data_IF_377849705231
#
_entry.id   IF_377849705231
#
_cell.length_a   1.000
_cell.length_b   1.000
_cell.length_c   1.000
_cell.angle_alpha   90.00
_cell.angle_beta   90.00
_cell.angle_gamma   90.00
#
_symmetry.space_group_name_H-M   'P 1'
#
loop_
_entity.id
_entity.type
_entity.pdbx_description
1 polymer ?
#
# COMPACT_ATOMS: atom_id res chain seq x y z
N UNK A 1 -47.50 -66.69 9.02
CA UNK A 1 -47.54 -66.29 10.38
C UNK A 1 -45.79 -66.54 11.04
N UNK A 2 -45.34 -65.89 11.35
CA UNK A 2 -44.17 -66.04 11.91
C UNK A 2 -43.84 -65.56 13.07
N UNK A 3 -44.53 -66.29 14.27
CA UNK A 3 -44.78 -66.27 15.59
C UNK A 3 -44.18 -65.08 16.43
N UNK A 4 -44.42 -63.91 16.92
CA UNK A 4 -43.77 -62.74 17.60
C UNK A 4 -43.00 -63.56 18.50
N UNK A 5 -41.70 -63.64 18.70
CA UNK A 5 -40.78 -64.69 20.00
C UNK A 5 -40.96 -64.66 21.00
N UNK A 6 -41.53 -65.31 21.88
CA UNK A 6 -41.97 -66.05 23.33
C UNK A 6 -40.27 -64.85 24.40
N UNK A 7 -40.18 -63.59 24.61
CA UNK A 7 -39.45 -63.17 25.25
C UNK A 7 -38.87 -63.95 26.46
N UNK A 8 -37.76 -64.28 25.99
CA UNK A 8 -36.63 -64.86 27.10
C UNK A 8 -36.44 -64.16 28.27
N UNK A 9 -36.56 -64.39 29.68
CA UNK A 9 -36.21 -63.13 30.66
C UNK A 9 -34.63 -62.98 31.33
N UNK A 10 -34.15 -64.28 30.94
CA UNK A 10 -32.57 -64.03 31.06
C UNK A 10 -31.86 -62.95 30.21
N UNK A 11 -32.29 -63.03 28.68
CA UNK A 11 -32.18 -61.62 27.63
C UNK A 11 -32.05 -60.11 27.99
N UNK A 12 -33.41 -60.40 28.67
CA UNK A 12 -34.31 -58.60 29.17
C UNK A 12 -33.14 -58.12 30.48
N UNK A 13 -32.90 -59.30 31.45
CA UNK A 13 -31.39 -59.04 32.41
C UNK A 13 -30.42 -58.50 31.96
N UNK A 14 -30.29 -59.09 31.35
CA UNK A 14 -28.62 -58.80 30.43
C UNK A 14 -28.77 -58.02 30.07
N UNK A 15 -29.62 -57.51 29.12
CA UNK A 15 -30.29 -56.06 28.19
C UNK A 15 -29.87 -55.04 29.46
N UNK A 16 -30.62 -55.27 30.31
CA UNK A 16 -30.36 -54.24 31.72
C UNK A 16 -29.25 -53.84 32.26
N UNK A 17 -28.72 -55.05 32.53
CA UNK A 17 -27.03 -54.89 32.96
C UNK A 17 -26.67 -54.14 31.62
N UNK A 18 -26.20 -54.56 30.66
CA UNK A 18 -25.43 -53.70 29.00
C UNK A 18 -25.82 -52.10 29.18
N UNK A 19 -26.90 -51.83 29.52
CA UNK A 19 -28.06 -50.44 29.75
C UNK A 19 -27.10 -49.81 30.99
N UNK A 20 -27.27 -50.22 31.69
CA UNK A 20 -26.70 -49.46 33.15
C UNK A 20 -25.10 -49.48 32.82
N UNK A 21 -24.66 -50.06 32.69
CA UNK A 21 -22.79 -50.12 32.61
C UNK A 21 -22.62 -49.28 31.23
N UNK A 22 -23.80 -48.97 30.11
CA UNK A 22 -23.36 -47.75 29.03
C UNK A 22 -23.29 -46.65 29.70
N UNK A 23 -24.92 -46.21 30.78
CA UNK A 23 -25.12 -44.94 31.46
C UNK A 23 -24.29 -44.71 32.91
N UNK A 24 -23.48 -45.63 33.16
CA UNK A 24 -22.32 -44.86 34.08
C UNK A 24 -20.92 -44.66 33.30
N UNK A 25 -21.28 -45.61 32.29
CA UNK A 25 -19.84 -44.97 31.12
C UNK A 25 -19.94 -43.78 30.67
N UNK A 26 -21.18 -43.78 29.72
CA UNK A 26 -21.35 -41.78 29.72
C UNK A 26 -21.06 -41.18 30.74
N UNK A 27 -21.88 -41.12 32.18
CA UNK A 27 -21.40 -40.32 33.02
C UNK A 27 -20.24 -40.03 33.47
N UNK A 28 -19.23 -41.02 33.36
CA UNK A 28 -18.13 -41.12 33.53
C UNK A 28 -17.44 -40.13 32.59
N UNK A 29 -17.40 -40.36 31.38
CA UNK A 29 -17.17 -39.73 30.03
C UNK A 29 -17.39 -37.92 30.36
N UNK A 30 -18.53 -37.76 30.61
CA UNK A 30 -19.30 -36.74 30.85
C UNK A 30 -18.64 -35.71 32.17
N UNK A 31 -18.14 -36.50 33.08
CA UNK A 31 -17.72 -35.55 34.36
C UNK A 31 -16.22 -35.89 34.35
N UNK A 32 -15.37 -36.45 33.36
CA UNK A 32 -14.14 -36.01 32.48
C UNK A 32 -14.13 -34.87 31.89
N UNK A 33 -14.98 -35.15 30.70
CA UNK A 33 -15.20 -33.58 30.03
C UNK A 33 -15.49 -32.32 30.84
N UNK A 34 -16.03 -32.34 31.67
CA UNK A 34 -16.19 -31.23 32.63
C UNK A 34 -14.79 -30.56 33.32
N UNK A 35 -14.09 -31.60 33.71
CA UNK A 35 -12.60 -31.47 34.87
C UNK A 35 -11.66 -30.68 33.52
N UNK A 36 -11.76 -31.18 32.43
CA UNK A 36 -11.21 -30.66 31.58
C UNK A 36 -11.16 -29.53 31.14
N UNK A 37 -12.24 -29.10 30.72
CA UNK A 37 -12.87 -28.00 30.56
C UNK A 37 -12.57 -26.84 31.80
N UNK A 38 -12.94 -27.06 33.19
CA UNK A 38 -12.69 -26.40 34.30
C UNK A 38 -10.92 -26.20 34.38
N UNK A 39 -10.27 -27.34 33.82
CA UNK A 39 -8.36 -27.07 34.15
C UNK A 39 -8.39 -26.33 32.65
N UNK A 40 -8.91 -26.46 31.87
CA UNK A 40 -8.63 -25.18 30.48
C UNK A 40 -8.91 -23.82 30.95
N UNK A 41 -10.04 -23.48 31.35
CA UNK A 41 -10.65 -22.45 31.70
C UNK A 41 -9.40 -21.62 33.14
N UNK A 42 -8.98 -22.74 34.14
CA UNK A 42 -8.08 -22.16 34.76
C UNK A 42 -6.87 -21.90 34.42
N UNK A 43 -6.49 -22.57 33.25
CA UNK A 43 -5.23 -21.99 32.88
C UNK A 43 -5.22 -21.24 31.60
N UNK A 44 -6.17 -20.57 30.96
CA UNK A 44 -6.48 -19.44 30.56
C UNK A 44 -6.58 -17.88 31.50
N UNK A 45 -7.53 -18.27 33.04
CA UNK A 45 -7.30 -17.49 33.61
C UNK A 45 -6.08 -16.94 33.61
N UNK A 46 -5.36 -18.10 34.37
CA UNK A 46 -3.68 -17.58 34.30
C UNK A 46 -3.39 -16.63 33.56
N UNK A 47 -2.80 -17.03 32.21
CA UNK A 47 -2.76 -16.62 31.18
C UNK A 47 -3.56 -14.73 31.17
N UNK A 48 -4.19 -14.79 31.14
CA UNK A 48 -5.24 -13.90 31.27
C UNK A 48 -4.64 -12.87 32.13
N UNK A 49 -4.48 -13.42 33.51
CA UNK A 49 -3.84 -12.44 34.45
C UNK A 49 -2.36 -12.24 34.39
N UNK A 50 -1.47 -12.92 33.74
CA UNK A 50 -0.25 -12.80 33.28
C UNK A 50 0.03 -11.88 31.90
N UNK A 51 -0.79 -11.92 31.14
CA UNK A 51 -1.21 -10.76 29.67
C UNK A 51 -1.25 -9.54 30.08
N UNK A 52 -2.56 -9.69 31.11
CA UNK A 52 -3.25 -8.10 31.18
C UNK A 52 -2.37 -7.07 31.46
N UNK A 53 -2.59 -6.13 31.04
CA UNK A 53 -1.50 -5.06 30.58
C UNK A 53 -2.30 -3.84 32.05
N UNK A 54 -1.50 -4.34 33.04
CA UNK A 54 -1.79 -2.97 34.21
C UNK A 54 -1.97 -1.55 33.96
N UNK A 55 -2.65 -0.99 32.78
CA UNK A 55 -1.85 0.13 33.04
C UNK A 55 -3.54 0.75 33.26
N UNK A 56 -3.68 1.94 33.41
CA UNK A 56 -4.40 2.92 33.84
C UNK A 56 -5.36 2.95 32.17
N UNK A 57 -6.48 3.42 32.12
CA UNK A 57 -6.66 4.14 30.68
C UNK A 57 -6.31 5.43 31.09
N UNK A 58 -5.56 5.85 29.42
CA UNK A 58 -5.14 7.15 29.85
C UNK A 58 -5.85 7.71 28.03
N UNK A 59 -6.58 8.45 28.54
CA UNK A 59 -7.43 8.94 26.85
C UNK A 59 -6.30 9.77 26.10
N UNK A 60 -5.65 10.03 26.28
CA UNK A 60 -4.88 11.45 26.25
C UNK A 60 -3.90 10.18 25.22
N UNK A 61 -3.67 9.24 25.87
CA UNK A 61 -2.35 8.65 24.50
C UNK A 61 -3.69 7.65 23.55
N UNK A 62 -4.49 7.46 23.52
CA UNK A 62 -5.72 7.26 22.83
C UNK A 62 -5.63 8.40 21.63
N UNK A 63 -5.90 9.37 22.01
CA UNK A 63 -6.22 10.66 20.86
C UNK A 63 -4.79 11.21 20.20
N UNK A 64 -3.76 10.48 21.04
CA UNK A 64 -2.30 11.04 20.35
C UNK A 64 -1.83 10.34 19.50
N UNK A 65 -1.38 11.24 18.64
CA UNK A 65 -0.25 10.60 17.33
C UNK A 65 0.32 9.55 17.73
N UNK A 66 0.65 8.46 17.07
CA UNK A 66 1.26 7.56 17.26
C UNK A 66 2.92 7.76 16.65
N UNK A 67 4.11 7.30 16.91
CA UNK A 67 5.41 8.10 16.64
C UNK A 67 5.50 7.69 15.47
N UNK A 68 5.28 6.39 15.19
CA UNK A 68 5.04 6.49 13.35
C UNK A 68 4.24 7.65 12.02
N UNK A 69 3.32 8.35 12.71
CA UNK A 69 3.04 9.50 12.12
C UNK A 69 3.26 10.81 12.61
N UNK A 70 3.78 11.37 13.96
CA UNK A 70 4.79 12.11 14.60
C UNK A 70 5.69 12.00 13.18
N UNK A 71 6.37 11.02 12.72
CA UNK A 71 7.58 10.91 11.92
C UNK A 71 7.23 11.62 10.57
N UNK A 72 6.33 10.88 10.16
CA UNK A 72 5.68 10.90 8.70
C UNK A 72 5.17 12.45 9.00
N UNK A 73 4.99 13.41 9.73
CA UNK A 73 4.10 14.61 9.33
C UNK A 73 5.33 15.41 9.89
N UNK A 74 5.98 15.95 10.96
CA UNK A 74 7.50 16.15 11.14
C UNK A 74 8.40 16.30 9.86
N UNK A 75 8.68 15.18 9.05
CA UNK A 75 9.61 15.14 7.98
C UNK A 75 8.41 16.09 6.61
N UNK A 76 7.23 15.83 6.77
CA UNK A 76 6.61 16.72 5.66
C UNK A 76 6.22 18.27 6.18
N UNK A 77 6.49 18.50 7.50
CA UNK A 77 6.19 20.05 7.81
C UNK A 77 7.25 20.85 7.29
N UNK A 78 8.28 20.43 7.38
CA UNK A 78 9.42 21.46 6.18
C UNK A 78 8.93 21.83 5.33
N UNK A 79 8.32 20.60 3.91
CA UNK A 79 8.40 21.05 3.21
C UNK A 79 6.42 21.82 2.65
N UNK A 80 6.89 23.16 3.36
CA UNK A 80 5.33 23.40 3.48
C UNK A 80 4.83 23.18 1.76
N UNK A 81 3.46 23.29 2.17
CA UNK A 81 3.12 22.42 0.60
C UNK A 81 2.81 24.04 -0.11
N UNK A 82 3.99 23.63 -1.40
CA UNK A 82 4.38 24.51 -2.23
C UNK A 82 3.14 24.31 -3.48
N UNK A 83 1.87 25.04 -3.28
CA UNK A 83 0.66 25.34 -3.71
C UNK A 83 0.47 24.90 -5.45
N UNK A 84 1.95 25.53 -5.68
CA UNK A 84 2.39 24.86 -7.33
C UNK A 84 2.95 24.06 -7.65
N UNK A 85 3.19 23.45 -7.33
CA UNK A 85 4.04 22.29 -7.72
C UNK A 85 3.23 21.39 -8.54
N UNK A 86 3.52 21.19 -9.91
CA UNK A 86 3.03 20.08 -10.74
C UNK A 86 2.42 19.08 -10.38
N UNK A 87 1.64 18.35 -10.66
CA UNK A 87 1.19 17.32 -10.36
C UNK A 87 2.02 15.81 -11.35
N UNK A 88 2.65 16.59 -12.26
CA UNK A 88 3.52 15.53 -12.73
C UNK A 88 4.79 16.40 -13.42
N UNK A 89 5.93 15.96 -13.31
CA UNK A 89 7.09 16.52 -13.77
C UNK A 89 7.13 16.63 -15.91
N UNK A 90 7.48 18.02 -15.71
CA UNK A 90 6.95 18.60 -17.35
C UNK A 90 8.75 18.71 -17.79
N UNK A 91 8.45 17.55 -18.78
CA UNK A 91 9.88 17.40 -19.56
C UNK A 91 9.67 18.80 -20.83
N UNK A 92 9.66 19.83 -20.61
CA UNK A 92 9.82 20.63 -21.27
C UNK A 92 11.09 21.72 -21.62
N UNK A 93 10.98 22.62 -22.26
CA UNK A 93 12.20 23.31 -22.11
C UNK A 93 12.11 24.42 -21.35
N UNK A 94 13.07 25.11 -20.70
CA UNK A 94 13.17 26.09 -19.95
C UNK A 94 13.30 27.32 -20.59
N UNK A 95 12.84 28.90 -20.53
CA UNK A 95 12.93 30.02 -21.07
C UNK A 95 14.40 30.02 -21.13
N UNK A 96 15.57 30.21 -20.25
CA UNK A 96 17.12 29.99 -20.17
C UNK A 96 17.32 29.36 -21.75
N UNK A 97 16.86 27.70 -22.06
CA UNK A 97 17.05 26.62 -22.23
C UNK A 97 16.80 26.84 -24.16
N UNK A 98 15.43 27.91 -24.07
CA UNK A 98 15.03 28.48 -25.43
C UNK A 98 15.74 29.67 -26.10
N UNK A 99 16.59 30.42 -25.19
CA UNK A 99 17.13 31.89 -25.33
C UNK A 99 18.71 31.70 -25.78
N UNK A 100 19.19 30.37 -25.42
CA UNK A 100 20.24 29.75 -25.42
C UNK A 100 20.71 29.68 -26.57
N UNK A 101 19.73 29.29 -27.71
CA UNK A 101 19.94 28.90 -29.17
C UNK A 101 20.30 30.59 -29.77
N UNK A 102 21.23 30.48 -30.52
CA UNK A 102 21.63 31.72 -31.35
C UNK A 102 20.70 32.07 -32.26
N UNK A 103 19.87 31.50 -33.17
CA UNK A 103 19.04 31.69 -34.10
C UNK A 103 18.22 32.52 -33.57
N UNK A 104 18.09 32.20 -32.39
CA UNK A 104 16.31 33.39 -31.76
C UNK A 104 17.08 34.19 -30.66
N UNK A 105 17.86 34.19 -30.39
CA UNK A 105 18.72 35.90 -29.82
C UNK A 105 18.79 36.69 -31.37
N UNK A 106 18.96 36.51 -32.53
CA UNK A 106 19.39 36.95 -33.44
C UNK A 106 18.16 37.31 -34.30
N UNK A 107 17.30 36.60 -34.28
CA UNK A 107 15.99 36.67 -34.77
C UNK A 107 15.64 38.35 -33.78
N UNK A 108 15.01 38.05 -32.60
CA UNK A 108 14.70 38.70 -31.37
C UNK A 108 15.48 39.78 -31.42
N UNK A 109 16.84 40.20 -31.33
CA UNK A 109 17.20 41.07 -32.07
C UNK A 109 17.04 42.15 -33.44
N UNK A 110 16.88 41.21 -34.14
CA UNK A 110 16.01 42.11 -35.51
C UNK A 110 14.70 42.20 -35.50
N UNK A 111 13.81 41.68 -34.47
CA UNK A 111 12.39 42.43 -34.16
C UNK A 111 12.36 43.12 -33.31
N UNK A 112 13.41 43.52 -32.45
CA UNK A 112 13.16 45.02 -31.39
C UNK A 112 13.82 46.04 -32.43
N UNK A 113 15.01 45.88 -33.28
CA UNK A 113 15.67 46.66 -34.33
C UNK A 113 14.62 46.99 -35.17
N UNK A 114 13.40 46.57 -35.50
CA UNK A 114 11.98 46.22 -36.93
C UNK A 114 12.66 45.87 -38.20
N UNK A 115 14.08 45.44 -38.33
CA UNK A 115 14.37 45.06 -39.41
C UNK A 115 13.98 43.56 -40.17
N UNK A 116 13.32 42.48 -39.43
CA UNK A 116 13.03 41.16 -39.25
C UNK A 116 12.73 40.48 -40.80
N UNK A 117 11.62 41.85 -41.40
CA UNK A 117 11.38 41.54 -43.26
C UNK A 117 12.11 41.83 -43.92
N UNK A 118 13.67 42.27 -43.67
CA UNK A 118 14.39 42.38 -44.67
C UNK A 118 15.44 41.74 -45.39
N UNK A 119 15.70 41.47 -46.63
CA UNK A 119 15.90 40.70 -47.38
C UNK A 119 17.38 40.77 -46.66
N UNK A 120 18.22 41.12 -45.97
CA UNK A 120 18.96 40.92 -45.05
C UNK A 120 18.74 39.92 -43.96
N UNK A 121 17.80 40.47 -43.07
CA UNK A 121 17.38 39.45 -42.36
C UNK A 121 17.05 37.89 -42.98
N UNK A 122 16.44 37.57 -44.16
CA UNK A 122 16.12 36.43 -45.05
C UNK A 122 17.44 35.64 -45.67
N UNK A 123 18.19 36.43 -45.60
CA UNK A 123 19.68 35.72 -46.33
C UNK A 123 20.88 35.39 -44.83
N UNK A 124 20.51 36.11 -43.78
CA UNK A 124 21.57 36.31 -42.36
C UNK A 124 20.71 34.43 -41.65
N UNK A 125 19.56 34.71 -41.54
CA UNK A 125 18.77 33.48 -40.20
C UNK A 125 19.25 32.17 -41.02
N UNK A 126 19.01 31.70 -42.18
CA UNK A 126 20.08 30.79 -42.59
C UNK A 126 21.33 30.02 -42.40
N UNK A 127 22.32 30.86 -42.12
CA UNK A 127 23.41 30.93 -42.01
C UNK A 127 23.82 30.35 -40.84
N UNK A 128 22.89 30.89 -39.92
CA UNK A 128 23.06 30.71 -38.72
C UNK A 128 22.67 29.72 -38.09
N UNK A 129 23.85 28.33 -37.35
CA UNK A 129 24.11 27.24 -36.83
C UNK A 129 22.84 26.85 -35.63
N UNK A 130 22.75 25.61 -35.36
CA UNK A 130 21.90 25.75 -34.30
C UNK A 130 23.31 25.48 -33.02
N UNK A 131 23.08 25.52 -32.00
CA UNK A 131 24.06 25.77 -30.76
C UNK A 131 24.25 24.05 -31.10
N UNK A 132 23.65 23.36 -31.29
CA UNK A 132 24.37 22.22 -30.90
C UNK A 132 24.05 21.34 -32.68
N UNK A 133 25.22 21.07 -32.71
CA UNK A 133 25.22 20.29 -34.34
C UNK A 133 24.19 19.21 -34.20
N UNK A 134 23.75 18.96 -35.53
CA UNK A 134 23.03 17.22 -35.47
C UNK A 134 23.66 16.27 -35.31
N UNK A 135 23.27 14.78 -34.97
CA UNK A 135 23.61 13.98 -34.33
C UNK A 135 24.24 13.40 -35.74
N UNK A 136 25.47 12.80 -35.52
CA UNK A 136 26.19 11.95 -37.27
C UNK A 136 25.43 11.51 -37.87
N UNK A 137 24.75 10.34 -37.20
CA UNK A 137 23.50 10.03 -37.80
C UNK A 137 22.23 10.67 -38.45
N UNK A 138 21.79 12.03 -38.47
CA UNK A 138 20.92 12.68 -38.63
C UNK A 138 21.69 13.72 -40.10
N UNK A 139 23.19 13.64 -40.23
CA UNK A 139 23.76 14.50 -41.27
C UNK A 139 23.03 13.88 -42.53
N UNK A 140 22.03 15.54 -42.89
CA UNK A 140 21.54 15.89 -44.19
C UNK A 140 22.56 16.03 -44.99
N UNK A 141 22.81 15.26 -46.34
CA UNK A 141 23.55 16.09 -47.36
C UNK A 141 23.33 16.82 -48.13
N UNK A 142 21.93 17.06 -48.06
CA UNK A 142 21.28 18.42 -48.71
C UNK A 142 21.65 19.43 -49.16
N UNK A 143 22.36 20.22 -48.05
CA UNK A 143 22.79 21.21 -47.92
C UNK A 143 24.15 21.70 -47.94
N UNK A 144 25.38 20.62 -48.41
CA UNK A 144 26.35 20.24 -48.53
C UNK A 144 26.97 21.28 -49.45
N UNK A 145 27.95 22.53 -49.72
CA UNK A 145 28.34 22.89 -50.92
C UNK A 145 29.78 22.66 -51.11
#
# INVERSE_FOLDING_TARGET
MLSVTRIRPERVKYRQELLEKRLLERKKLVLQEVQEEEERERRLEALRKQVAVAVQSDPVRMMSETLAWKAKTGAESEEEFILQKPLFTLTTYNEQQIISDPRLRFELALREAGLHKTQYAKEMLPKIGPQKPPRKDTESTAFKV
#
